data_IF_197949273517
#
_entry.id   IF_197949273517
#
_cell.length_a   1.000
_cell.length_b   1.000
_cell.length_c   1.000
_cell.angle_alpha   90.00
_cell.angle_beta   90.00
_cell.angle_gamma   90.00
#
_symmetry.space_group_name_H-M   'P 1'
#
loop_
_entity.id
_entity.type
_entity.pdbx_description
1 polymer ?
#
# COMPACT_ATOMS: atom_id res chain seq x y z
N UNK A 1 -14.12 -4.59 17.37
CA UNK A 1 -12.87 -4.36 16.03
C UNK A 1 -11.61 -4.78 16.94
N UNK A 2 -10.34 -5.45 16.48
CA UNK A 2 -9.43 -5.65 17.63
C UNK A 2 -8.69 -4.48 17.57
N UNK A 3 -8.02 -4.04 19.11
CA UNK A 3 -6.93 -2.99 19.43
C UNK A 3 -6.03 -3.41 19.64
N UNK A 4 -5.66 -5.04 19.33
CA UNK A 4 -4.25 -5.67 18.90
C UNK A 4 -3.75 -6.18 18.08
N UNK A 5 -3.38 -5.57 17.02
CA UNK A 5 -3.07 -6.31 15.31
C UNK A 5 -2.35 -6.41 14.62
N UNK A 6 -1.80 -7.41 13.99
CA UNK A 6 -1.33 -7.24 12.74
C UNK A 6 -2.36 -7.45 12.19
N UNK A 7 -1.89 -6.87 10.41
CA UNK A 7 -1.85 -7.08 9.55
C UNK A 7 -1.48 -7.05 7.93
N UNK A 8 -1.55 -7.86 6.66
CA UNK A 8 -0.85 -7.60 5.60
C UNK A 8 -2.13 -7.66 4.44
N UNK A 9 -1.07 -6.33 3.48
CA UNK A 9 -1.46 -6.35 2.46
C UNK A 9 -0.40 -6.92 1.47
N UNK A 10 -1.28 -8.44 1.08
CA UNK A 10 -0.55 -8.96 0.01
C UNK A 10 -1.03 -8.39 -1.25
N UNK A 11 0.66 -8.44 -2.13
CA UNK A 11 0.38 -7.70 -3.28
C UNK A 11 -0.51 -8.65 -4.30
N UNK A 12 -1.21 -8.01 -4.90
CA UNK A 12 -1.54 -8.40 -6.36
C UNK A 12 -0.61 -8.20 -7.89
N UNK A 13 0.22 -9.36 -8.63
CA UNK A 13 0.60 -9.03 -9.46
C UNK A 13 0.49 -8.21 -10.42
N UNK A 14 -0.86 -8.29 -10.95
CA UNK A 14 -1.44 -8.06 -11.94
C UNK A 14 -1.96 -6.51 -11.82
N UNK A 15 -2.22 -5.65 -10.56
CA UNK A 15 -2.48 -4.56 -10.49
C UNK A 15 -1.29 -3.31 -9.94
N UNK A 16 -1.14 -2.39 -11.19
CA UNK A 16 -0.34 -1.66 -11.33
C UNK A 16 -0.70 -0.02 -11.06
N UNK A 17 -0.70 0.77 -10.39
CA UNK A 17 -1.11 1.65 -10.34
C UNK A 17 0.12 2.61 -11.08
N UNK A 18 -1.05 3.54 -12.27
CA UNK A 18 -0.18 4.48 -13.06
C UNK A 18 0.70 5.13 -12.90
N UNK A 19 0.86 5.97 -12.14
CA UNK A 19 1.88 7.01 -12.07
C UNK A 19 3.21 6.09 -11.31
N UNK A 20 3.52 4.80 -10.39
CA UNK A 20 4.10 4.00 -10.18
C UNK A 20 4.79 3.65 -11.88
N UNK A 21 3.65 2.90 -12.47
CA UNK A 21 4.18 2.38 -14.30
C UNK A 21 5.09 3.57 -14.93
N UNK A 22 4.54 4.31 -14.81
CA UNK A 22 4.82 5.90 -15.75
C UNK A 22 6.16 6.43 -15.33
N UNK A 23 6.87 6.40 -13.99
CA UNK A 23 8.09 6.33 -12.91
C UNK A 23 8.99 5.43 -13.61
N UNK A 24 8.32 4.59 -13.32
CA UNK A 24 9.07 3.26 -14.09
C UNK A 24 9.92 2.87 -15.32
N UNK A 25 8.89 3.38 -16.12
CA UNK A 25 8.99 3.42 -18.06
C UNK A 25 10.22 4.82 -17.62
N UNK A 26 9.98 6.28 -17.13
CA UNK A 26 11.16 7.06 -17.37
C UNK A 26 11.75 6.82 -17.08
N UNK A 27 12.60 6.20 -15.69
CA UNK A 27 13.94 5.37 -14.66
C UNK A 27 14.51 4.44 -16.34
N UNK A 28 13.51 3.73 -16.41
CA UNK A 28 13.85 2.92 -17.73
C UNK A 28 14.64 3.18 -19.42
N UNK A 29 13.89 4.26 -19.19
CA UNK A 29 13.85 5.22 -20.46
C UNK A 29 12.89 4.37 -21.83
N UNK A 30 11.87 4.00 -21.23
CA UNK A 30 11.04 2.98 -21.90
C UNK A 30 9.99 4.12 -22.75
N UNK A 31 9.64 3.69 -23.71
CA UNK A 31 8.58 5.08 -24.08
C UNK A 31 7.02 4.26 -24.10
N UNK A 32 6.26 5.08 -23.55
CA UNK A 32 4.42 4.74 -23.64
C UNK A 32 3.15 5.85 -23.95
N UNK A 33 2.58 5.46 -24.56
CA UNK A 33 1.46 6.57 -25.13
C UNK A 33 0.41 6.20 -24.31
N UNK A 34 -0.65 7.22 -24.34
CA UNK A 34 -2.15 6.88 -23.39
C UNK A 34 -2.86 7.27 -24.58
N UNK A 35 -3.80 5.71 -24.80
CA UNK A 35 -5.24 6.26 -25.43
C UNK A 35 -6.10 5.44 -25.10
N UNK A 36 -7.74 5.77 -25.07
CA UNK A 36 -8.78 5.45 -24.74
C UNK A 36 -8.29 4.05 -22.75
N UNK A 37 -7.80 5.40 -21.90
CA UNK A 37 -8.08 4.92 -20.88
C UNK A 37 -7.06 3.95 -20.99
N UNK A 38 -5.60 3.62 -21.84
CA UNK A 38 -5.39 2.42 -21.72
C UNK A 38 -3.62 2.82 -21.56
N UNK A 39 -2.55 2.72 -20.96
CA UNK A 39 -1.25 2.84 -21.12
C UNK A 39 -0.36 1.79 -21.54
N UNK A 40 -0.03 2.30 -22.53
CA UNK A 40 0.19 1.35 -23.67
C UNK A 40 2.03 1.75 -24.10
N UNK A 41 2.77 0.61 -23.45
CA UNK A 41 3.92 0.68 -23.45
C UNK A 41 4.55 -0.20 -24.83
N UNK A 42 4.88 0.75 -25.75
CA UNK A 42 5.75 0.37 -27.18
C UNK A 42 6.89 -0.21 -26.96
N UNK A 43 7.91 0.88 -26.54
CA UNK A 43 9.49 0.90 -26.70
C UNK A 43 10.00 0.63 -24.95
N UNK A 44 10.11 -0.76 -24.97
CA UNK A 44 11.09 -1.36 -23.30
C UNK A 44 12.40 -1.21 -23.75
N UNK A 45 12.97 -0.72 -24.75
CA UNK A 45 14.17 -0.93 -24.86
C UNK A 45 14.61 -2.62 -25.36
N UNK A 46 14.22 -3.11 -25.87
CA UNK A 46 14.11 -4.10 -26.62
C UNK A 46 14.45 -4.28 -27.78
N UNK A 47 15.74 -5.30 -28.09
CA UNK A 47 16.08 -5.71 -29.55
C UNK A 47 15.28 -5.90 -30.44
N UNK A 48 14.17 -6.77 -30.30
CA UNK A 48 12.72 -7.31 -31.30
C UNK A 48 12.20 -6.27 -31.32
N UNK A 49 11.45 -6.18 -32.85
CA UNK A 49 10.56 -5.32 -33.23
C UNK A 49 8.91 -5.83 -32.68
N UNK A 50 8.55 -5.10 -32.19
CA UNK A 50 7.05 -5.49 -31.66
C UNK A 50 6.10 -5.55 -32.79
N UNK A 51 6.57 -4.57 -34.03
CA UNK A 51 5.30 -4.97 -35.39
C UNK A 51 4.16 -4.07 -35.13
N UNK A 52 3.93 -2.85 -34.16
CA UNK A 52 3.27 -2.14 -33.88
C UNK A 52 2.03 -2.78 -32.89
N UNK A 53 2.84 -3.68 -32.48
CA UNK A 53 2.18 -4.46 -30.47
C UNK A 53 2.97 -3.70 -29.69
N UNK A 54 2.32 -3.63 -28.17
CA UNK A 54 2.88 -3.26 -27.33
C UNK A 54 3.98 -4.54 -26.19
N UNK A 55 4.98 -3.75 -25.78
CA UNK A 55 5.67 -4.76 -24.16
C UNK A 55 4.69 -4.86 -23.51
N UNK A 56 4.21 -3.91 -22.67
CA UNK A 56 2.75 -3.92 -22.09
C UNK A 56 1.60 -3.09 -21.62
N UNK A 57 0.68 -3.43 -21.48
CA UNK A 57 -0.43 -2.50 -21.63
C UNK A 57 -1.32 -2.28 -20.08
N UNK A 58 -1.84 -0.98 -19.89
CA UNK A 58 -2.30 -0.81 -18.24
C UNK A 58 -3.55 -0.50 -18.77
N UNK A 59 -4.42 -0.94 -18.07
CA UNK A 59 -6.05 -0.27 -17.71
C UNK A 59 -5.78 0.96 -16.63
N UNK A 60 -6.21 2.06 -17.05
CA UNK A 60 -6.11 2.94 -16.70
C UNK A 60 -7.04 3.13 -15.25
N UNK A 61 -8.20 2.39 -15.61
CA UNK A 61 -9.63 2.18 -14.51
C UNK A 61 -9.62 1.13 -13.82
N UNK A 62 -9.00 -0.31 -14.21
CA UNK A 62 -8.50 -1.05 -12.99
C UNK A 62 -7.53 -1.27 -12.55
N UNK A 63 -6.67 -0.50 -13.25
CA UNK A 63 -4.57 -0.35 -12.50
C UNK A 63 -4.60 -2.30 -13.12
N UNK A 64 -5.37 -3.50 -14.17
CA UNK A 64 -5.04 -4.47 -14.61
C UNK A 64 -3.69 -3.69 -15.78
N UNK A 65 -2.53 -4.84 -15.50
CA UNK A 65 -1.33 -4.80 -16.39
C UNK A 65 -2.06 -6.20 -17.19
N UNK A 66 -1.54 -5.90 -18.35
CA UNK A 66 -1.25 -6.95 -19.63
C UNK A 66 -0.12 -7.03 -19.71
N UNK A 67 0.71 -8.52 -20.55
CA UNK A 67 2.13 -8.52 -20.53
C UNK A 67 1.81 -8.99 -22.21
N UNK A 68 2.82 -8.99 -23.30
CA UNK A 68 3.01 -9.53 -24.38
C UNK A 68 3.94 -10.60 -24.40
N UNK A 69 3.62 -11.71 -24.43
CA UNK A 69 4.66 -12.62 -24.35
C UNK A 69 4.96 -13.00 -25.69
N UNK A 70 4.25 -12.72 -27.08
CA UNK A 70 4.41 -13.09 -28.50
C UNK A 70 5.30 -12.79 -29.04
N UNK A 71 5.88 -11.55 -29.33
CA UNK A 71 6.78 -10.70 -29.86
C UNK A 71 8.28 -10.42 -29.10
N UNK A 72 8.15 -11.35 -27.93
CA UNK A 72 9.62 -11.36 -26.76
C UNK A 72 9.64 -12.35 -26.71
N UNK A 73 11.15 -13.07 -27.75
CA UNK A 73 12.02 -14.52 -27.01
C UNK A 73 12.60 -14.20 -25.92
N UNK A 74 12.97 -13.21 -25.70
CA UNK A 74 13.62 -12.61 -24.28
C UNK A 74 12.49 -12.44 -22.88
N UNK A 75 10.82 -12.40 -23.51
CA UNK A 75 10.26 -11.86 -22.43
C UNK A 75 10.40 -12.56 -21.23
N UNK A 76 10.81 -13.61 -20.58
CA UNK A 76 10.95 -14.16 -19.47
C UNK A 76 11.83 -13.48 -18.71
N UNK A 77 13.00 -13.16 -19.40
CA UNK A 77 13.81 -12.23 -18.71
C UNK A 77 13.45 -10.72 -18.56
N UNK A 78 13.36 -10.42 -19.09
CA UNK A 78 12.48 -8.79 -19.01
C UNK A 78 11.39 -8.36 -18.15
N UNK A 79 10.17 -9.15 -18.29
CA UNK A 79 9.68 -9.34 -17.46
C UNK A 79 10.27 -9.76 -16.06
N UNK A 80 11.39 -9.98 -15.61
CA UNK A 80 11.79 -10.55 -14.44
C UNK A 80 12.94 -9.01 -14.10
N UNK A 81 13.26 -8.07 -15.37
CA UNK A 81 14.12 -7.36 -14.87
C UNK A 81 13.12 -5.84 -14.66
N UNK A 82 12.02 -5.87 -15.56
CA UNK A 82 11.08 -5.02 -15.28
C UNK A 82 10.27 -5.22 -13.81
N UNK A 83 10.29 -6.89 -13.75
CA UNK A 83 9.71 -6.85 -12.27
C UNK A 83 10.55 -6.37 -10.82
N UNK A 84 11.83 -6.24 -10.70
CA UNK A 84 12.48 -6.21 -10.30
C UNK A 84 12.29 -5.08 -9.85
N UNK A 85 12.67 -3.87 -10.77
CA UNK A 85 12.38 -2.58 -10.99
C UNK A 85 11.53 -2.02 -10.35
N UNK A 86 10.12 -2.52 -10.68
CA UNK A 86 8.54 -2.18 -10.62
C UNK A 86 8.60 -2.53 -8.99
N UNK A 87 8.99 -3.85 -8.34
CA UNK A 87 8.88 -3.72 -6.92
C UNK A 87 9.81 -2.93 -6.36
N UNK A 88 11.21 -2.90 -6.99
CA UNK A 88 11.80 -1.14 -6.13
C UNK A 88 10.63 -0.12 -6.32
N UNK A 89 10.32 0.12 -7.17
CA UNK A 89 9.30 1.24 -7.35
C UNK A 89 7.99 1.71 -6.38
N UNK A 90 7.36 0.35 -6.53
CA UNK A 90 6.15 0.13 -5.59
C UNK A 90 6.47 -0.18 -4.11
N UNK A 91 7.55 -0.56 -3.40
CA UNK A 91 8.21 -0.46 -2.17
C UNK A 91 7.94 0.69 -1.79
N UNK A 92 8.31 1.76 -2.73
CA UNK A 92 8.62 3.25 -2.29
C UNK A 92 7.03 4.27 -2.30
N UNK A 93 6.67 3.51 -3.81
CA UNK A 93 5.32 4.06 -3.46
C UNK A 93 4.17 3.90 -2.55
N UNK A 94 4.41 2.36 -2.23
CA UNK A 94 3.50 1.81 -1.23
C UNK A 94 4.05 2.99 0.29
N UNK A 95 5.09 2.89 0.54
CA UNK A 95 5.64 3.69 1.60
C UNK A 95 5.12 5.15 1.80
N UNK A 96 5.02 5.52 0.39
CA UNK A 96 4.74 7.00 0.42
C UNK A 96 3.27 7.07 0.38
N UNK A 97 2.43 6.53 0.35
CA UNK A 97 0.57 6.30 0.11
C UNK A 97 0.33 6.29 1.63
N UNK A 98 1.02 5.41 1.92
CA UNK A 98 0.57 5.04 3.46
C UNK A 98 0.92 6.08 4.09
N UNK A 99 2.15 6.52 3.75
CA UNK A 99 2.48 7.98 4.83
C UNK A 99 1.32 8.78 4.86
N UNK A 100 1.41 9.67 3.32
CA UNK A 100 0.12 10.50 3.09
C UNK A 100 -0.99 10.51 3.84
N UNK A 101 -1.54 8.63 3.30
CA UNK A 101 -3.26 8.76 4.16
C UNK A 101 -2.79 8.52 5.55
N UNK A 102 -1.57 8.13 6.23
CA UNK A 102 -1.87 7.96 7.60
C UNK A 102 -1.82 9.93 8.06
N UNK A 103 -0.99 10.67 7.44
CA UNK A 103 -0.99 12.17 7.74
C UNK A 103 -2.08 12.83 7.41
N UNK A 104 -3.03 12.66 6.44
CA UNK A 104 -4.50 13.18 6.31
C UNK A 104 -5.22 12.78 7.23
N UNK A 105 -5.27 11.38 8.15
CA UNK A 105 -5.83 11.15 9.31
C UNK A 105 -5.07 11.72 10.91
N UNK A 106 -4.29 12.72 10.50
CA UNK A 106 -3.63 13.20 11.46
C UNK A 106 -2.83 12.14 12.46
N UNK A 107 -1.99 11.27 11.69
CA UNK A 107 -0.48 10.71 12.03
C UNK A 107 0.50 11.39 11.82
N UNK A 108 1.78 10.97 12.93
CA UNK A 108 2.93 11.13 12.77
C UNK A 108 3.91 10.54 11.81
N UNK A 109 4.70 10.52 11.30
CA UNK A 109 6.01 9.64 10.46
C UNK A 109 7.13 9.81 11.23
N UNK A 110 7.32 8.74 12.14
CA UNK A 110 8.81 8.28 12.71
C UNK A 110 9.10 7.23 12.12
N UNK A 111 10.42 7.47 12.32
CA UNK A 111 11.50 6.38 12.02
C UNK A 111 11.60 5.62 12.34
N UNK A 112 12.21 4.30 12.20
CA UNK A 112 12.59 2.59 12.81
C UNK A 112 14.42 3.40 12.87
N UNK A 113 15.11 4.03 13.54
CA UNK A 113 16.30 4.11 14.02
C UNK A 113 17.09 2.66 13.81
N UNK A 114 16.05 1.50 14.53
CA UNK A 114 16.87 0.48 14.82
C UNK A 114 16.72 -0.58 13.35
N UNK A 115 16.03 -0.02 12.23
CA UNK A 115 15.98 -0.97 10.81
C UNK A 115 17.34 -0.83 10.59
N UNK A 116 17.86 -1.90 10.06
CA UNK A 116 18.85 -2.31 8.37
C UNK A 116 18.11 -2.76 7.80
N UNK A 117 17.82 -2.43 6.51
CA UNK A 117 17.39 -3.30 5.37
C UNK A 117 18.33 -4.29 4.85
N UNK A 118 17.02 -5.21 4.59
CA UNK A 118 17.84 -7.05 4.24
C UNK A 118 17.31 -6.66 2.87
N UNK A 119 17.19 -8.27 1.85
CA UNK A 119 16.93 -8.48 0.73
C UNK A 119 15.65 -8.57 0.65
N UNK A 120 14.65 -8.50 1.71
CA UNK A 120 13.06 -8.96 1.84
C UNK A 120 12.59 -7.78 2.63
N UNK A 121 13.28 -7.27 3.57
CA UNK A 121 12.43 -5.92 4.39
C UNK A 121 12.96 -4.82 3.65
N UNK A 122 12.86 -3.50 3.14
CA UNK A 122 13.40 -2.85 2.56
C UNK A 122 12.79 -1.20 3.27
N UNK A 123 12.11 -1.49 3.52
CA UNK A 123 11.78 -0.07 4.88
C UNK A 123 10.55 -0.54 6.24
N UNK A 124 11.50 -0.30 7.15
CA UNK A 124 10.55 0.22 8.37
C UNK A 124 10.23 0.87 9.41
N UNK A 125 9.03 1.60 9.34
CA UNK A 125 8.79 2.98 10.27
C UNK A 125 7.44 2.82 11.06
N UNK A 126 7.29 4.25 11.77
CA UNK A 126 5.94 4.24 12.56
C UNK A 126 5.24 5.33 12.21
N UNK A 127 3.97 5.16 12.45
CA UNK A 127 2.93 6.36 12.38
C UNK A 127 2.23 6.03 13.47
N UNK A 128 2.08 7.76 13.98
CA UNK A 128 2.02 7.63 15.97
C UNK A 128 0.91 8.22 15.46
N UNK A 129 -0.30 7.70 16.39
CA UNK A 129 -1.39 8.41 16.70
C UNK A 129 -1.54 9.33 17.94
N UNK A 130 -2.51 10.14 18.05
CA UNK A 130 -2.54 10.60 19.63
C UNK A 130 -4.35 10.26 19.58
N UNK A 131 -4.59 10.40 20.50
CA UNK A 131 -5.73 9.98 20.84
C UNK A 131 -6.10 11.55 21.61
N UNK A 132 -7.81 11.78 21.19
CA UNK A 132 -8.66 13.11 21.54
C UNK A 132 -9.46 12.61 22.50
N UNK A 133 -9.53 11.73 23.18
CA UNK A 133 -9.88 11.28 24.42
C UNK A 133 -9.39 11.66 25.75
N UNK A 134 -9.72 12.18 26.62
CA UNK A 134 -9.40 12.96 28.05
C UNK A 134 -9.38 12.14 28.66
N UNK A 135 -10.22 11.18 29.00
CA UNK A 135 -10.13 9.74 29.66
C UNK A 135 -9.36 8.94 29.33
N UNK A 136 -9.10 8.94 28.14
CA UNK A 136 -7.37 8.13 28.09
C UNK A 136 -6.34 8.02 28.50
N UNK A 137 -6.13 7.07 29.36
CA UNK A 137 -5.06 7.07 30.46
C UNK A 137 -3.52 6.85 29.08
N UNK A 138 -3.63 6.00 28.10
CA UNK A 138 -2.53 6.06 27.13
C UNK A 138 -2.59 6.29 25.67
N UNK A 139 -2.73 8.02 25.38
CA UNK A 139 -3.24 8.64 24.31
C UNK A 139 -2.57 8.31 23.22
N UNK A 140 -0.91 8.11 23.33
CA UNK A 140 -0.24 7.81 22.53
C UNK A 140 0.19 6.19 21.78
N UNK A 141 -0.48 6.19 20.54
CA UNK A 141 -0.26 4.87 20.67
C UNK A 141 0.53 4.98 18.78
N UNK A 142 1.27 3.78 18.38
CA UNK A 142 1.97 3.96 17.73
C UNK A 142 1.37 2.40 16.77
N UNK A 143 1.68 2.62 15.04
CA UNK A 143 1.56 1.43 14.23
C UNK A 143 2.86 1.35 13.67
N UNK A 144 3.26 0.14 13.91
CA UNK A 144 4.92 -0.38 13.31
C UNK A 144 4.16 -1.06 11.53
N UNK A 145 4.84 -0.24 10.48
CA UNK A 145 4.73 -0.56 8.91
C UNK A 145 6.35 -1.32 9.02
N UNK A 146 6.10 -2.66 8.17
CA UNK A 146 7.34 -3.30 6.93
C UNK A 146 6.81 -3.33 5.95
N UNK A 147 7.45 -2.93 4.84
CA UNK A 147 7.44 -3.24 3.17
C UNK A 147 8.11 -3.96 3.03
N UNK A 148 7.86 -5.06 2.38
CA UNK A 148 8.83 -6.33 1.64
C UNK A 148 9.30 -5.61 0.13
N UNK A 149 10.48 -6.31 -0.29
CA UNK A 149 10.87 -5.81 -1.42
C UNK A 149 9.91 -5.92 -2.64
N UNK A 150 8.66 -6.67 -2.65
CA UNK A 150 7.40 -7.10 -3.90
C UNK A 150 6.29 -5.84 -3.47
N UNK A 151 6.41 -4.77 -2.41
CA UNK A 151 5.46 -3.79 -1.73
C UNK A 151 4.87 -4.29 -1.07
N UNK A 152 4.70 -5.87 -0.61
CA UNK A 152 4.17 -6.49 0.39
C UNK A 152 3.89 -5.29 2.08
N UNK A 153 3.21 -4.25 2.52
CA UNK A 153 2.92 -3.92 3.49
C UNK A 153 2.24 -4.95 4.73
N UNK A 154 3.39 -4.89 5.94
CA UNK A 154 3.58 -5.62 7.06
C UNK A 154 2.74 -4.40 7.92
N UNK A 155 1.90 -4.56 8.65
CA UNK A 155 1.08 -3.44 10.46
C UNK A 155 1.27 -4.51 11.46
N UNK A 156 1.94 -3.85 12.33
CA UNK A 156 1.96 -4.74 13.64
C UNK A 156 1.60 -3.21 14.44
N UNK A 157 0.87 -3.88 15.15
CA UNK A 157 -0.04 -2.59 16.54
C UNK A 157 -0.06 -3.21 18.16
N UNK A 158 0.23 -2.96 19.32
CA UNK A 158 -0.30 -3.00 20.59
C UNK A 158 -1.44 -2.44 21.00
N UNK A 159 -1.64 -1.23 21.83
CA UNK A 159 -2.49 -0.44 22.35
C UNK A 159 -3.06 0.89 21.25
N UNK A 160 -4.40 0.10 20.45
CA UNK A 160 -4.77 1.91 20.19
C UNK A 160 -5.59 1.87 20.39
N UNK A 161 -6.30 3.21 20.88
CA UNK A 161 -6.70 4.28 21.99
C UNK A 161 -8.60 4.57 20.58
N UNK A 162 -9.85 3.97 20.77
CA UNK A 162 -10.81 3.90 20.10
C UNK A 162 -10.90 4.71 18.77
N UNK A 163 -10.71 6.33 19.00
CA UNK A 163 -10.41 7.38 18.23
C UNK A 163 -9.01 6.79 17.34
N UNK A 164 -8.17 6.43 18.01
CA UNK A 164 -6.94 6.44 16.59
C UNK A 164 -7.07 5.20 15.68
N UNK A 165 -7.42 4.11 16.50
CA UNK A 165 -8.12 2.64 15.84
C UNK A 165 -9.20 2.91 14.85
N UNK A 166 -10.18 3.71 15.11
CA UNK A 166 -11.19 4.46 13.77
C UNK A 166 -10.32 5.39 12.66
N UNK A 167 -9.60 6.04 13.14
CA UNK A 167 -8.76 6.99 11.80
C UNK A 167 -7.71 5.84 11.39
N UNK A 168 -7.16 4.66 11.54
CA UNK A 168 -6.18 4.03 11.51
C UNK A 168 -7.06 3.51 10.46
N UNK A 169 -7.74 2.72 10.58
CA UNK A 169 -9.29 1.67 9.90
C UNK A 169 -9.64 2.42 8.36
N UNK A 170 -10.02 4.14 8.67
CA UNK A 170 -10.28 4.59 7.76
C UNK A 170 -9.12 5.04 6.61
N UNK A 171 -7.76 4.85 7.44
CA UNK A 171 -6.56 5.62 5.99
C UNK A 171 -6.43 3.67 5.60
N UNK A 172 -6.35 3.14 5.94
CA UNK A 172 -6.48 1.65 5.23
C UNK A 172 -6.89 1.04 4.57
N UNK A 173 -8.74 1.55 4.50
CA UNK A 173 -9.07 1.42 3.64
C UNK A 173 -9.24 2.13 2.06
N UNK A 174 -8.78 3.35 2.58
CA UNK A 174 -8.31 3.80 1.48
C UNK A 174 -7.01 3.55 0.29
N UNK A 175 -6.51 2.87 1.48
CA UNK A 175 -5.27 1.83 0.95
C UNK A 175 -5.37 0.76 0.15
N UNK A 176 -6.71 -0.02 0.64
CA UNK A 176 -6.95 -1.33 0.09
C UNK A 176 -7.54 -1.09 -1.11
N UNK A 177 -8.11 0.09 -1.43
CA UNK A 177 -8.38 0.62 -2.71
C UNK A 177 -7.47 0.90 -4.08
N UNK A 178 -6.48 1.62 -3.41
CA UNK A 178 -4.78 2.12 -3.86
C UNK A 178 -4.16 1.06 -4.20
N UNK A 179 -3.88 -0.08 -3.62
CA UNK A 179 -3.70 -1.06 -3.67
C UNK A 179 -4.10 -2.36 -4.39
N UNK A 180 -5.33 -2.34 -4.55
CA UNK A 180 -6.39 -2.94 -5.19
C UNK A 180 -6.15 -4.53 -4.45
N UNK A 181 -5.94 -4.54 -3.23
CA UNK A 181 -5.92 -5.65 -2.43
C UNK A 181 -7.32 -5.76 -0.79
N UNK A 182 -7.51 -6.52 -0.88
CA UNK A 182 -8.30 -6.49 0.55
C UNK A 182 -6.93 -7.37 1.68
N UNK A 183 -6.31 -5.91 2.79
CA UNK A 183 -5.55 -6.53 4.06
C UNK A 183 -6.39 -7.90 4.43
N UNK A 184 -5.40 -9.07 5.32
CA UNK A 184 -5.66 -9.74 6.00
C UNK A 184 -5.49 -9.16 7.56
N UNK A 185 -6.51 -9.41 8.36
CA UNK A 185 -6.23 -9.05 9.75
C UNK A 185 -6.26 -10.47 10.77
N UNK A 186 -5.07 -10.13 11.44
CA UNK A 186 -4.82 -11.53 12.77
C UNK A 186 -5.36 -10.77 14.25
N UNK A 187 -5.74 -11.14 14.66
CA UNK A 187 -6.32 -10.46 15.97
C UNK A 187 -4.85 -11.25 17.10
N UNK A 188 -4.36 -10.34 17.81
CA UNK A 188 -3.45 -10.52 18.78
C UNK A 188 -4.29 -11.09 20.08
N UNK A 189 -3.61 -11.72 21.09
CA UNK A 189 -4.47 -11.61 22.64
C UNK A 189 -4.08 -10.58 23.22
N UNK A 190 -4.89 -10.53 23.71
CA UNK A 190 -5.32 -9.11 24.73
C UNK A 190 -4.86 -9.32 25.97
N UNK A 191 -3.78 -8.69 26.33
CA UNK A 191 -3.30 -8.32 27.89
C UNK A 191 -4.33 -7.91 28.35
N UNK A 192 -4.61 -8.97 29.86
CA UNK A 192 -5.67 -8.30 30.52
C UNK A 192 -5.74 -7.33 31.50
N UNK A 193 -4.32 -6.52 31.24
CA UNK A 193 -4.56 -4.96 31.78
C UNK A 193 -5.68 -4.38 30.81
N UNK A 194 -5.54 -4.02 29.19
CA UNK A 194 -6.68 -3.70 28.36
C UNK A 194 -8.19 -3.84 28.17
N UNK A 195 -8.63 -4.96 29.10
CA UNK A 195 -9.92 -6.24 29.14
C UNK A 195 -10.82 -5.19 29.43
N UNK A 196 -10.82 -3.71 30.07
CA UNK A 196 -12.12 -3.08 30.80
C UNK A 196 -11.62 -1.88 29.40
N UNK A 197 -11.02 -1.37 28.62
CA UNK A 197 -10.84 -0.62 27.79
C UNK A 197 -11.45 -0.27 26.36
N UNK A 198 -11.91 -1.54 26.62
CA UNK A 198 -12.53 -1.86 25.01
C UNK A 198 -14.20 -1.17 25.40
N UNK A 199 -14.55 -0.29 24.13
CA UNK A 199 -15.38 0.38 23.71
C UNK A 199 -16.30 -0.16 22.19
N UNK A 200 -16.95 0.01 21.93
CA UNK A 200 -17.76 -0.28 19.97
C UNK A 200 -17.08 0.46 19.77
N UNK A 201 -17.66 0.56 18.24
CA UNK A 201 -16.88 1.46 17.46
C UNK A 201 -18.17 2.56 17.63
N UNK A 202 -18.02 3.87 17.29
CA UNK A 202 -18.80 4.72 17.17
C UNK A 202 -19.90 5.13 16.22
N UNK A 203 -20.66 4.40 16.21
CA UNK A 203 -21.54 4.48 14.76
C UNK A 203 -22.37 5.78 14.82
N UNK A 204 -21.54 6.23 14.25
CA UNK A 204 -22.06 7.84 13.66
C UNK A 204 -23.52 7.52 13.04
N UNK A 205 -24.39 7.46 13.72
CA UNK A 205 -26.01 7.57 13.48
C UNK A 205 -26.55 8.75 13.11
N UNK A 206 -26.37 9.12 11.85
CA UNK A 206 -26.64 10.51 11.54
C UNK A 206 -28.10 10.77 10.89
N UNK A 207 -28.75 11.48 12.51
CA UNK A 207 -30.04 11.53 12.43
C UNK A 207 -30.69 12.47 11.71
N UNK A 208 -31.10 11.80 10.63
CA UNK A 208 -31.85 12.68 9.58
C UNK A 208 -32.74 13.01 10.31
N UNK A 209 -32.84 14.70 10.94
CA UNK A 209 -34.00 15.46 10.88
C UNK A 209 -34.59 15.48 10.04
N UNK A 210 -35.20 14.83 9.78
CA UNK A 210 -36.93 15.48 8.59
C UNK A 210 -37.30 16.80 8.61
N UNK A 211 -36.71 18.12 8.06
CA UNK A 211 -37.65 19.05 8.05
C UNK A 211 -38.42 19.38 7.23
#
# INVERSE_FOLDING_TARGET
MSRFESSRFVRNPQVMHVDVLKSACDALGWQYTIHDNILTVSDAKQKSRLYGEFALKLNLTTNEVTYNTYYMPNATQKVLELQEQFYALNATYAKNSLIQEFKKKGFNYKENEHFTPNSEEVYSFYMVGRSKDKNETEPVAQIKFTILKDGTIVTDSDYLPNDVNERAHDAMDVLEQLLGNKRVMTKKPIPAKYAGKFKPRRVNIQTIEQK
#
